data_IF_341113215649
#
_entry.id   IF_341113215649
#
_cell.length_a   1.000
_cell.length_b   1.000
_cell.length_c   1.000
_cell.angle_alpha   90.00
_cell.angle_beta   90.00
_cell.angle_gamma   90.00
#
_symmetry.space_group_name_H-M   'P 1'
#
loop_
_entity.id
_entity.type
_entity.pdbx_description
1 polymer ?
#
# COMPACT_ATOMS: atom_id res chain seq x y z
N UNK A 1 11.60 -8.28 21.14
CA UNK A 1 10.97 -7.23 20.30
C UNK A 1 9.44 -8.80 20.28
N UNK A 2 8.91 -7.83 20.05
CA UNK A 2 7.23 -8.87 20.10
C UNK A 2 7.63 -9.81 18.86
N UNK A 3 7.79 -11.30 18.92
CA UNK A 3 8.19 -12.25 18.26
C UNK A 3 6.99 -12.24 16.57
N UNK A 4 6.56 -11.12 16.37
CA UNK A 4 5.61 -11.52 15.36
C UNK A 4 6.25 -11.13 13.86
N UNK A 5 6.10 -12.12 12.55
CA UNK A 5 6.25 -11.96 11.27
C UNK A 5 5.70 -10.81 10.92
N UNK A 6 6.48 -9.47 10.47
CA UNK A 6 6.21 -8.78 9.89
C UNK A 6 6.82 -8.68 8.52
N UNK A 7 7.25 -9.41 7.80
CA UNK A 7 7.97 -9.40 6.65
C UNK A 7 7.06 -9.18 5.48
N UNK A 8 5.97 -9.73 5.47
CA UNK A 8 5.25 -9.66 4.13
C UNK A 8 3.94 -7.90 4.60
N UNK A 9 3.78 -7.63 5.53
CA UNK A 9 3.25 -6.18 6.03
C UNK A 9 4.62 -5.38 5.07
N UNK A 10 5.76 -5.19 5.94
CA UNK A 10 6.46 -4.28 5.50
C UNK A 10 6.54 -4.13 3.58
N UNK A 11 6.15 -5.28 3.60
CA UNK A 11 6.18 -5.42 1.79
C UNK A 11 4.94 -4.53 1.42
N UNK A 12 4.07 -4.80 1.43
CA UNK A 12 2.87 -3.98 1.37
C UNK A 12 2.81 -2.81 2.02
N UNK A 13 3.28 -2.33 2.91
CA UNK A 13 3.43 -0.93 3.36
C UNK A 13 4.49 -0.09 2.45
N UNK A 14 5.62 -0.68 2.02
CA UNK A 14 6.53 0.00 1.11
C UNK A 14 6.01 -0.12 0.26
N UNK A 15 5.00 -0.62 -0.56
CA UNK A 15 4.35 -0.49 -2.01
C UNK A 15 3.25 0.57 -1.93
N UNK A 16 2.21 0.28 -0.83
CA UNK A 16 1.15 1.20 -0.28
C UNK A 16 1.36 2.79 -0.42
N UNK A 17 2.82 3.42 0.53
CA UNK A 17 3.15 4.49 1.45
C UNK A 17 3.82 5.38 -0.41
N UNK A 18 4.31 4.93 -1.81
CA UNK A 18 4.74 5.57 -2.68
C UNK A 18 3.35 6.15 -3.33
N UNK A 19 1.81 5.88 -3.27
CA UNK A 19 0.99 6.10 -3.66
C UNK A 19 0.42 7.10 -2.81
N UNK A 20 0.95 7.27 -1.71
CA UNK A 20 0.51 8.40 -0.84
C UNK A 20 0.58 9.75 -2.13
N UNK A 21 1.97 9.85 -2.46
CA UNK A 21 2.61 10.84 -3.00
C UNK A 21 1.76 11.01 -4.65
N UNK A 22 2.28 10.10 -5.40
CA UNK A 22 1.96 9.74 -6.44
C UNK A 22 0.72 9.79 -7.38
N UNK A 23 0.10 9.50 -6.59
CA UNK A 23 -1.26 9.41 -7.18
C UNK A 23 -2.01 10.93 -7.05
N UNK A 24 -1.45 11.82 -7.12
CA UNK A 24 -2.08 13.22 -6.79
C UNK A 24 -0.98 14.25 -7.64
N UNK A 25 0.19 14.04 -7.31
CA UNK A 25 1.00 14.70 -7.89
C UNK A 25 2.10 14.42 -9.06
N UNK A 26 1.08 15.09 -10.12
CA UNK A 26 2.28 14.70 -11.55
C UNK A 26 3.64 14.98 -11.64
N UNK A 27 4.08 16.04 -10.83
CA UNK A 27 5.47 16.17 -10.90
C UNK A 27 6.15 15.00 -9.99
N UNK A 28 5.85 14.34 -9.22
CA UNK A 28 6.01 13.40 -8.16
C UNK A 28 6.12 11.69 -9.18
N UNK A 29 5.13 12.06 -10.15
CA UNK A 29 4.58 10.72 -10.39
C UNK A 29 5.31 10.85 -12.03
N UNK A 30 5.60 11.62 -12.93
CA UNK A 30 6.51 12.18 -13.81
C UNK A 30 5.45 11.86 -14.70
N UNK A 31 4.33 11.59 -15.24
CA UNK A 31 3.25 11.25 -15.58
C UNK A 31 1.71 11.86 -14.80
N UNK A 32 0.66 12.23 -15.67
CA UNK A 32 -0.55 12.31 -14.96
C UNK A 32 -1.06 11.41 -14.35
N UNK A 33 -1.22 11.10 -12.97
CA UNK A 33 -1.48 10.46 -11.91
C UNK A 33 -2.27 9.32 -12.25
N UNK A 34 -3.50 9.69 -12.89
CA UNK A 34 -5.19 8.23 -13.20
C UNK A 34 -4.25 7.17 -13.98
N UNK A 35 -3.17 7.88 -14.81
CA UNK A 35 -2.83 7.05 -15.95
C UNK A 35 -1.60 5.81 -15.48
N UNK A 36 -0.97 5.67 -14.63
CA UNK A 36 -0.17 5.07 -13.42
C UNK A 36 -1.22 3.54 -12.92
N UNK A 37 -2.27 3.73 -13.32
CA UNK A 37 -3.22 2.90 -12.60
C UNK A 37 -3.98 2.26 -13.47
N UNK A 38 -3.94 1.23 -13.93
CA UNK A 38 -5.09 -0.02 -14.04
C UNK A 38 -6.24 -0.30 -13.16
N UNK A 39 -7.04 -1.00 -13.21
CA UNK A 39 -8.24 -1.65 -12.29
C UNK A 39 -7.38 -2.93 -11.67
N UNK A 40 -6.74 -3.42 -12.79
CA UNK A 40 -5.51 -4.89 -11.45
C UNK A 40 -4.66 -3.99 -10.17
N UNK A 41 -4.19 -2.88 -10.75
CA UNK A 41 -2.88 -2.45 -9.72
C UNK A 41 -4.09 -1.91 -9.03
N UNK A 42 -5.25 -0.74 -9.18
CA UNK A 42 -5.87 -0.61 -8.03
C UNK A 42 -6.57 -1.28 -6.85
N UNK A 43 -6.67 -2.59 -8.17
CA UNK A 43 -7.29 -3.97 -6.66
C UNK A 43 -6.16 -4.78 -6.24
N UNK A 44 -4.85 -5.10 -6.61
CA UNK A 44 -3.59 -5.14 -5.89
C UNK A 44 -3.44 -4.16 -4.78
N UNK A 45 -3.68 -3.32 -4.50
CA UNK A 45 -3.53 -1.92 -3.99
C UNK A 45 -4.18 -2.04 -2.71
N UNK A 46 -5.79 -2.26 -2.94
CA UNK A 46 -6.94 -2.65 -2.17
C UNK A 46 -6.71 -3.62 -1.80
N UNK A 47 -6.16 -4.93 -2.05
CA UNK A 47 -5.79 -6.16 -0.94
C UNK A 47 -4.64 -6.03 -0.44
N UNK A 48 -3.81 -5.33 -0.78
CA UNK A 48 -3.04 -5.49 0.30
C UNK A 48 -2.99 -4.30 1.70
N UNK A 49 -4.09 -3.38 0.99
CA UNK A 49 -4.35 -2.65 2.33
C UNK A 49 -5.20 -3.48 3.20
N UNK A 50 -5.84 -4.51 2.76
CA UNK A 50 -6.69 -5.03 3.62
C UNK A 50 -5.78 -6.48 4.30
N UNK A 51 -4.71 -6.27 3.83
CA UNK A 51 -4.00 -7.60 4.87
C UNK A 51 -2.95 -6.70 5.77
N UNK A 52 -2.70 -5.39 5.86
CA UNK A 52 -2.09 -4.40 6.61
C UNK A 52 -3.30 -4.43 7.22
N UNK A 53 -4.42 -3.81 7.37
CA UNK A 53 -5.38 -3.70 8.23
C UNK A 53 -5.53 -5.20 9.28
N UNK A 54 -6.14 -5.96 8.50
CA UNK A 54 -6.42 -7.63 9.50
C UNK A 54 -5.29 -7.93 10.37
N UNK A 55 -3.84 -7.62 9.79
CA UNK A 55 -3.01 -7.83 10.69
C UNK A 55 -2.78 -6.84 11.89
N UNK A 56 -3.47 -5.36 12.25
CA UNK A 56 -2.91 -4.76 12.69
C UNK A 56 -4.21 -4.09 13.58
N UNK A 57 -5.62 -5.30 13.55
CA UNK A 57 -6.32 -5.66 14.04
C UNK A 57 -6.18 -6.59 14.67
N UNK A 58 -5.33 -7.48 14.54
CA UNK A 58 -5.07 -8.81 15.15
C UNK A 58 -4.07 -8.46 16.51
N UNK A 59 -3.66 -7.41 16.63
CA UNK A 59 -2.67 -7.13 17.74
C UNK A 59 -2.87 -5.82 18.42
N UNK A 60 -3.84 -5.23 18.24
CA UNK A 60 -4.65 -3.64 18.55
C UNK A 60 -5.66 -3.88 19.44
N UNK A 61 -6.19 -5.18 20.37
CA UNK A 61 -6.93 -5.49 21.35
C UNK A 61 -6.44 -5.65 22.77
#
# INVERSE_FOLDING_TARGET
EIGVDVSGIVEDLRELTIHYTISRYPNAANAIPYELYSESKARDLVERAKRVLEWAKQYLR
#
